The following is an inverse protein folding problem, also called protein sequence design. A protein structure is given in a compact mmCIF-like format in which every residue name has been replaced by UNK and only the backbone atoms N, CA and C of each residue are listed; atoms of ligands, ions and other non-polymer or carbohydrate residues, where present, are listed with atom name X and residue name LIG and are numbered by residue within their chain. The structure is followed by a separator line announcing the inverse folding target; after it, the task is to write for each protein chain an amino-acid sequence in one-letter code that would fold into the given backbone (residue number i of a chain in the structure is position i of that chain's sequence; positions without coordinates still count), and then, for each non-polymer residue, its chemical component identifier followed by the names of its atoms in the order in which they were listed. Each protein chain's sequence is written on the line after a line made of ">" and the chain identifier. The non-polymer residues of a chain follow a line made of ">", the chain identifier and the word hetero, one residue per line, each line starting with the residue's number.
data_IF_054283992473
#
_entry.id   IF_054283992473
#
_cell.length_a   1.000
_cell.length_b   1.000
_cell.length_c   1.000
_cell.angle_alpha   90.00
_cell.angle_beta   90.00
_cell.angle_gamma   90.00
#
_symmetry.space_group_name_H-M   'P 1'
#
loop_
_entity.id
_entity.type
_entity.pdbx_description
1 polymer ?
#
# COMPACT_ATOMS: atom_id res chain seq x y z
N UNK A 1 17.76 -0.67 -26.40
CA UNK A 1 17.25 -0.49 -25.09
C UNK A 1 17.52 1.11 -25.33
N UNK A 2 16.38 1.68 -25.22
CA UNK A 2 16.12 3.15 -25.49
C UNK A 2 14.83 3.76 -25.43
N UNK A 3 13.81 2.81 -24.19
CA UNK A 3 12.26 3.22 -23.92
C UNK A 3 11.82 2.98 -22.59
N UNK A 4 11.10 4.52 -22.53
CA UNK A 4 10.57 4.61 -21.28
C UNK A 4 9.78 3.80 -20.92
N UNK A 5 9.54 3.11 -19.18
CA UNK A 5 8.96 2.13 -18.79
C UNK A 5 8.30 2.85 -17.94
N UNK A 6 6.75 2.64 -17.70
CA UNK A 6 5.83 2.92 -17.02
C UNK A 6 5.12 1.71 -16.34
N UNK A 7 4.46 1.49 -15.37
CA UNK A 7 3.48 0.22 -15.06
C UNK A 7 2.41 0.68 -13.53
N UNK A 8 1.30 0.32 -13.62
CA UNK A 8 0.69 0.17 -12.68
C UNK A 8 0.34 -0.62 -11.06
N UNK A 9 1.79 -1.78 -11.51
CA UNK A 9 1.60 -2.97 -10.86
C UNK A 9 2.29 -2.66 -9.26
N UNK A 10 1.22 -3.38 -8.11
CA UNK A 10 1.46 -3.49 -7.08
C UNK A 10 2.12 -4.62 -6.95
N UNK A 11 2.48 -5.36 -7.80
CA UNK A 11 3.44 -6.64 -7.42
C UNK A 11 4.85 -6.18 -6.84
N UNK A 12 5.83 -6.38 -5.80
CA UNK A 12 6.76 -6.62 -5.21
C UNK A 12 7.50 -6.65 -5.81
N UNK A 13 7.40 -7.98 -6.39
CA UNK A 13 8.79 -9.10 -7.45
C UNK A 13 9.15 -8.34 -8.61
N UNK A 14 7.99 -7.58 -9.15
CA UNK A 14 8.23 -6.71 -10.28
C UNK A 14 8.78 -5.05 -10.09
N UNK A 15 8.32 -4.90 -9.00
CA UNK A 15 9.20 -3.43 -8.74
C UNK A 15 10.49 -3.81 -7.89
N UNK A 16 10.63 -4.42 -8.09
CA UNK A 16 12.33 -4.82 -7.58
C UNK A 16 13.15 -5.52 -8.57
N UNK A 17 12.78 -6.06 -9.55
CA UNK A 17 13.22 -6.37 -11.04
C UNK A 17 13.43 -5.13 -11.58
N UNK A 18 12.19 -4.42 -12.10
CA UNK A 18 12.18 -3.08 -12.78
C UNK A 18 13.29 -2.07 -12.17
N UNK A 19 14.02 -1.80 -10.71
CA UNK A 19 14.48 -1.58 -9.72
C UNK A 19 16.13 -1.66 -10.55
N UNK A 20 16.11 -3.10 -10.50
CA UNK A 20 17.40 -3.96 -11.25
C UNK A 20 17.69 -3.12 -12.51
N UNK A 21 16.50 -3.47 -13.17
CA UNK A 21 17.07 -3.07 -14.57
C UNK A 21 17.06 -1.60 -14.91
N UNK A 22 16.69 -0.60 -14.26
CA UNK A 22 16.59 0.60 -14.14
C UNK A 22 18.10 1.09 -13.69
N UNK A 23 18.54 0.55 -13.34
CA UNK A 23 20.32 0.75 -12.59
C UNK A 23 21.10 1.53 -13.62
N UNK A 24 21.39 1.28 -15.22
CA UNK A 24 22.46 1.25 -15.59
C UNK A 24 21.49 1.98 -17.24
N UNK A 25 20.46 2.29 -17.47
CA UNK A 25 19.35 2.25 -18.38
C UNK A 25 19.40 4.46 -18.18
N UNK A 26 19.74 4.54 -19.66
CA UNK A 26 19.06 6.03 -19.77
C UNK A 26 17.90 6.01 -20.06
N UNK A 27 17.14 5.73 -20.00
CA UNK A 27 15.56 5.26 -20.31
C UNK A 27 14.93 5.99 -19.22
N UNK A 28 14.17 6.57 -18.73
CA UNK A 28 13.20 6.24 -17.42
C UNK A 28 12.11 5.45 -17.35
N UNK A 29 12.84 5.18 -15.99
CA UNK A 29 11.62 4.17 -15.53
C UNK A 29 10.58 4.68 -14.46
N UNK A 30 9.50 4.71 -14.77
CA UNK A 30 8.74 5.25 -13.59
C UNK A 30 7.39 3.64 -12.92
N UNK A 31 8.07 2.85 -12.63
CA UNK A 31 7.15 2.06 -12.27
C UNK A 31 6.10 2.56 -11.34
N UNK A 32 4.87 1.75 -10.89
CA UNK A 32 4.28 2.16 -9.46
C UNK A 32 3.25 3.37 -9.73
N UNK A 33 3.15 4.06 -11.20
CA UNK A 33 2.89 4.92 -11.67
C UNK A 33 0.89 5.12 -11.21
N UNK A 34 0.14 4.70 -10.10
CA UNK A 34 -1.16 4.81 -10.55
C UNK A 34 -1.45 5.19 -9.24
N UNK A 35 -2.76 4.84 -8.55
CA UNK A 35 -3.40 5.12 -7.70
C UNK A 35 -2.27 5.08 -5.93
N UNK A 36 -2.72 3.51 -5.84
CA UNK A 36 -1.91 3.55 -4.67
C UNK A 36 -1.58 1.76 -5.24
N UNK A 37 -0.37 1.79 -5.33
CA UNK A 37 1.18 2.32 -5.27
C UNK A 37 0.96 3.37 -6.69
N UNK A 38 1.32 4.74 -6.24
CA UNK A 38 1.64 6.15 -7.03
C UNK A 38 1.10 7.06 -6.60
N UNK A 39 -0.12 7.83 -6.94
CA UNK A 39 -0.58 9.09 -6.41
C UNK A 39 -0.13 8.85 -4.52
N UNK A 40 -0.49 7.86 -4.06
CA UNK A 40 -0.48 8.40 -2.90
C UNK A 40 0.77 8.51 -1.75
N UNK A 41 1.53 7.71 -2.35
CA UNK A 41 2.72 8.06 -2.09
C UNK A 41 3.82 9.82 -2.37
N UNK A 42 2.65 10.18 -3.51
CA UNK A 42 3.60 11.70 -4.11
C UNK A 42 3.12 12.41 -3.38
N UNK A 43 1.74 12.21 -3.16
CA UNK A 43 0.69 13.23 -1.69
C UNK A 43 1.67 13.28 -0.72
N UNK A 44 1.80 11.66 -0.16
CA UNK A 44 2.77 11.74 1.10
C UNK A 44 3.85 12.40 1.23
N UNK A 45 4.59 11.79 0.34
CA UNK A 45 6.00 12.71 0.41
C UNK A 45 6.06 14.04 -0.15
N UNK A 46 5.25 14.73 -0.43
CA UNK A 46 4.93 16.04 -0.88
C UNK A 46 4.50 16.86 0.61
N UNK A 47 3.60 16.33 1.63
CA UNK A 47 3.29 16.64 2.53
C UNK A 47 4.54 16.41 3.81
N UNK A 48 5.34 15.64 3.72
CA UNK A 48 6.38 15.08 4.61
C UNK A 48 7.52 15.62 4.23
N UNK A 49 7.85 16.34 3.13
CA UNK A 49 8.98 17.32 3.24
C UNK A 49 8.94 18.59 3.49
N UNK A 50 7.82 18.74 4.17
CA UNK A 50 7.81 20.36 4.91
C UNK A 50 7.83 20.21 6.03
N UNK A 51 8.09 19.08 6.67
CA UNK A 51 9.08 18.60 7.55
C UNK A 51 10.94 18.39 7.85
N UNK A 52 11.46 18.67 8.83
CA UNK A 52 12.72 18.14 8.84
C UNK A 52 12.96 16.67 9.42
N UNK A 53 11.63 16.00 10.43
CA UNK A 53 10.84 15.00 11.10
C UNK A 53 9.84 14.85 11.29
N UNK A 54 9.24 13.99 11.29
CA UNK A 54 8.05 13.02 11.49
C UNK A 54 7.84 12.42 12.86
N UNK A 55 6.69 12.44 13.31
CA UNK A 55 6.42 11.22 14.38
C UNK A 55 5.78 10.00 13.68
N UNK A 56 4.56 10.34 12.85
CA UNK A 56 4.34 9.32 11.27
C UNK A 56 3.67 9.96 10.51
N UNK A 57 3.59 8.86 9.58
CA UNK A 57 3.03 8.91 8.33
C UNK A 57 2.09 7.76 8.23
N UNK A 58 0.52 8.27 8.02
CA UNK A 58 -0.36 7.18 8.35
C UNK A 58 -1.35 7.00 6.76
N UNK A 59 -0.70 6.06 6.06
CA UNK A 59 -1.27 6.19 4.81
C UNK A 59 -2.79 5.12 4.42
N UNK A 60 -3.77 5.60 4.11
CA UNK A 60 -4.91 4.25 4.09
C UNK A 60 -5.23 4.47 2.61
N UNK A 61 -6.35 3.40 1.83
CA UNK A 61 -6.17 3.73 0.47
C UNK A 61 -7.65 2.94 0.35
N UNK A 62 -8.97 3.04 -0.29
CA UNK A 62 -10.00 1.85 -0.34
C UNK A 62 -10.83 2.27 -1.28
N UNK A 63 -10.77 1.46 -2.42
CA UNK A 63 -12.24 1.51 -3.85
C UNK A 63 -12.93 0.96 -3.48
N UNK A 64 -14.06 1.66 -2.35
CA UNK A 64 -14.85 0.63 -1.97
C UNK A 64 -16.78 0.75 -2.65
N UNK A 65 -17.13 0.09 -3.03
CA UNK A 65 -18.86 0.52 -3.61
C UNK A 65 -19.54 1.44 -2.38
N UNK A 66 -20.33 2.23 -2.94
CA UNK A 66 -20.87 3.39 -1.95
C UNK A 66 -22.15 2.38 -1.63
N UNK A 67 -22.94 1.27 -1.99
CA UNK A 67 -23.37 0.21 -1.70
C UNK A 67 -23.14 -0.95 -1.46
N UNK A 68 -22.39 -1.61 -0.63
CA UNK A 68 -21.89 -2.62 -0.52
C UNK A 68 -23.54 -3.67 -0.37
N UNK A 69 -23.26 -5.00 -1.10
CA UNK A 69 -24.85 -5.91 -1.14
C UNK A 69 -23.93 -7.47 -1.02
N UNK A 70 -22.73 -7.75 -0.71
CA UNK A 70 -22.17 -9.19 -0.56
C UNK A 70 -21.65 -9.52 0.81
N UNK A 71 -21.53 -10.61 0.77
CA UNK A 71 -20.56 -11.13 2.08
C UNK A 71 -19.36 -10.54 2.23
N UNK A 72 -19.06 -10.27 1.32
CA UNK A 72 -17.90 -9.47 1.07
C UNK A 72 -17.51 -8.19 2.15
N UNK A 73 -18.77 -7.43 1.77
CA UNK A 73 -19.11 -6.43 1.87
C UNK A 73 -17.59 -4.95 0.46
N UNK A 74 -17.42 -5.98 -0.65
CA UNK A 74 -16.53 -5.40 -1.30
C UNK A 74 -16.44 -5.61 -2.90
N UNK A 75 -16.44 -5.21 -3.36
CA UNK A 75 -16.48 -5.16 -5.47
C UNK A 75 -14.95 -5.30 -6.21
N UNK A 76 -14.95 -6.49 -6.94
CA UNK A 76 -13.74 -6.50 -7.50
C UNK A 76 -13.61 -5.33 -8.49
N UNK A 77 -13.09 -3.84 -8.56
CA UNK A 77 -13.07 -3.26 -9.33
C UNK A 77 -11.52 -3.37 -10.52
N UNK A 78 -10.77 -4.27 -9.96
CA UNK A 78 -9.29 -4.64 -10.59
C UNK A 78 -9.07 -5.90 -10.57
N UNK A 79 -7.81 -6.33 -11.02
CA UNK A 79 -7.70 -7.73 -10.76
C UNK A 79 -7.33 -8.06 -9.44
N UNK A 80 -8.65 -9.40 -9.44
CA UNK A 80 -8.15 -9.99 -8.67
C UNK A 80 -7.09 -10.88 -8.05
N UNK A 81 -6.08 -11.17 -8.72
CA UNK A 81 -4.99 -11.77 -8.25
C UNK A 81 -3.74 -10.81 -7.68
N UNK A 82 -4.29 -9.52 -8.08
CA UNK A 82 -3.71 -8.54 -7.23
C UNK A 82 -4.01 -8.11 -6.32
N UNK A 83 -5.45 -7.68 -5.74
CA UNK A 83 -6.02 -8.07 -4.06
C UNK A 83 -5.38 -9.12 -3.33
N UNK A 84 -5.61 -10.38 -4.17
CA UNK A 84 -5.16 -11.61 -3.10
C UNK A 84 -3.58 -11.51 -2.68
N UNK A 85 -2.62 -10.90 -3.72
CA UNK A 85 -1.25 -11.21 -3.26
C UNK A 85 -0.99 -9.49 -2.05
N UNK A 86 -1.89 -8.72 -2.53
CA UNK A 86 -1.69 -7.37 -1.27
C UNK A 86 -1.86 -8.28 0.48
N UNK A 87 -2.64 -9.31 0.59
CA UNK A 87 -2.97 -10.05 1.63
C UNK A 87 -2.04 -10.96 1.81
N UNK A 88 -1.23 -11.43 0.91
CA UNK A 88 -0.33 -12.79 1.01
C UNK A 88 0.95 -11.99 1.17
N UNK A 89 1.68 -11.08 0.56
CA UNK A 89 2.61 -10.68 0.88
C UNK A 89 3.46 -9.93 2.31
N UNK A 90 4.34 -9.86 2.77
CA UNK A 90 5.07 -9.00 3.74
C UNK A 90 4.68 -7.69 3.02
N UNK A 91 4.75 -6.76 4.19
CA UNK A 91 3.84 -5.46 4.07
C UNK A 91 5.31 -4.71 4.33
N UNK A 92 5.91 -3.52 3.79
CA UNK A 92 6.80 -2.36 4.19
C UNK A 92 6.41 -1.80 5.10
N UNK A 93 7.11 -1.47 5.96
CA UNK A 93 6.62 -0.56 7.26
C UNK A 93 8.32 0.38 8.00
N UNK A 94 7.93 1.48 8.47
CA UNK A 94 8.89 1.67 9.32
C UNK A 94 7.89 1.92 11.11
N UNK A 95 8.59 1.11 11.88
CA UNK A 95 8.40 0.85 12.97
C UNK A 95 9.59 1.65 13.67
N UNK A 96 9.42 2.48 14.85
CA UNK A 96 10.63 3.10 15.69
C UNK A 96 11.81 3.52 15.20
N UNK A 97 11.52 3.90 14.05
CA UNK A 97 12.54 4.78 13.31
C UNK A 97 13.29 3.55 12.09
N UNK A 98 13.24 2.70 12.11
CA UNK A 98 13.88 1.20 11.57
C UNK A 98 12.37 0.84 10.79
N UNK A 99 13.12 0.39 9.05
CA UNK A 99 12.58 -0.15 8.11
C UNK A 99 12.28 -1.55 8.56
N UNK A 100 11.27 -2.06 8.26
CA UNK A 100 10.73 -3.75 8.65
C UNK A 100 9.43 -4.12 7.79
N UNK A 101 9.71 -5.44 7.78
CA UNK A 101 8.32 -5.89 7.65
C UNK A 101 7.32 -6.27 8.40
N UNK A 102 6.10 -5.68 8.08
CA UNK A 102 5.05 -6.51 9.21
C UNK A 102 4.17 -7.35 8.14
N UNK A 103 3.36 -8.20 9.35
CA UNK A 103 2.62 -9.08 8.50
C UNK A 103 1.39 -8.17 7.76
N UNK A 104 0.79 -9.35 6.85
CA UNK A 104 -0.19 -8.39 6.21
C UNK A 104 -1.64 -8.79 6.68
N UNK A 105 -2.38 -8.68 6.53
CA UNK A 105 -4.02 -8.77 7.67
C UNK A 105 -3.96 -8.06 8.83
N UNK A 106 -2.72 -7.72 9.35
CA UNK A 106 -2.73 -7.52 10.74
C UNK A 106 -2.96 -6.22 11.16
N UNK A 107 -2.67 -5.39 12.15
CA UNK A 107 -3.18 -4.48 12.83
C UNK A 107 -4.13 -3.94 12.71
N UNK A 108 -5.08 -4.39 12.48
CA UNK A 108 -6.31 -3.61 11.72
C UNK A 108 -6.87 -3.03 13.09
N UNK A 109 -7.38 -2.25 12.85
CA UNK A 109 -7.92 -0.85 13.35
C UNK A 109 -9.18 -0.48 12.44
N UNK A 110 -10.24 0.24 13.30
CA UNK A 110 -11.80 0.32 13.06
C UNK A 110 -11.67 1.92 13.40
N UNK A 111 -12.12 2.79 12.45
CA UNK A 111 -12.57 4.82 12.07
C UNK A 111 -13.92 4.31 11.30
N UNK A 112 -14.28 5.73 11.54
CA UNK A 112 -15.40 6.66 11.07
C UNK A 112 -14.96 7.80 10.53
N UNK A 113 -15.81 7.66 9.25
CA UNK A 113 -15.54 8.61 8.22
C UNK A 113 -16.70 9.48 7.72
N UNK A 114 -17.51 10.12 8.03
CA UNK A 114 -18.75 10.85 7.90
C UNK A 114 -20.12 9.86 8.45
N UNK A 115 -19.69 9.63 9.87
CA UNK A 115 -20.71 8.92 10.34
C UNK A 115 -20.29 7.14 9.41
N UNK A 116 -19.42 6.88 8.57
CA UNK A 116 -19.87 5.23 8.17
C UNK A 116 -18.33 4.45 8.56
N UNK A 117 -18.96 3.29 9.29
CA UNK A 117 -17.71 2.91 10.35
C UNK A 117 -17.21 1.76 8.86
N UNK A 118 -15.56 1.91 8.90
CA UNK A 118 -14.73 0.87 8.38
C UNK A 118 -13.56 0.38 9.16
N UNK A 119 -12.96 -0.75 8.51
CA UNK A 119 -11.58 -1.12 8.75
C UNK A 119 -10.69 -0.58 8.25
N UNK A 120 -9.78 -1.00 8.78
CA UNK A 120 -8.30 -1.03 8.10
C UNK A 120 -7.04 -1.87 9.00
N UNK A 121 -5.76 -2.37 7.69
CA UNK A 121 -5.18 -2.95 7.82
C UNK A 121 -4.20 -3.07 7.47
N UNK A 122 -3.08 -3.68 7.70
CA UNK A 122 -1.64 -3.73 6.73
C UNK A 122 -1.46 -4.79 5.14
N UNK A 123 -1.86 -4.20 4.34
CA UNK A 123 -1.38 -4.45 2.83
C UNK A 123 -0.61 -4.56 1.99
N UNK A 124 0.28 -5.45 1.13
CA UNK A 124 1.15 -5.29 0.56
C UNK A 124 1.50 -4.38 -0.60
N UNK A 125 3.06 -4.06 -1.31
CA UNK A 125 2.88 -2.75 -2.58
C UNK A 125 2.58 -1.48 -2.23
N UNK A 126 1.78 -0.66 -1.53
CA UNK A 126 1.67 0.77 -1.69
C UNK A 126 2.41 1.69 -1.23
N UNK A 127 3.65 1.37 -0.35
CA UNK A 127 4.35 2.30 0.22
C UNK A 127 5.60 2.41 -1.39
N UNK A 128 5.78 1.82 -2.12
CA UNK A 128 6.51 1.52 -3.52
C UNK A 128 7.86 2.11 -2.66
N UNK A 129 8.72 2.98 -3.62
CA UNK A 129 9.94 3.39 -2.92
C UNK A 129 10.24 4.72 -1.46
N UNK A 130 8.60 4.93 -1.29
CA UNK A 130 8.36 6.19 -0.33
C UNK A 130 9.04 5.23 1.42
N UNK A 131 9.44 4.38 1.56
CA UNK A 131 9.55 3.77 2.78
C UNK A 131 10.87 4.06 2.83
N UNK A 132 11.77 3.71 1.58
CA UNK A 132 13.39 4.30 1.59
C UNK A 132 13.94 5.66 1.70
N UNK A 133 12.46 6.33 1.16
CA UNK A 133 12.66 7.58 1.07
C UNK A 133 12.62 8.40 2.44
N UNK A 134 11.67 8.24 3.35
CA UNK A 134 11.60 8.61 4.81
C UNK A 134 12.11 7.62 5.52
N UNK A 135 12.87 7.04 5.16
CA UNK A 135 13.68 6.22 5.99
C UNK A 135 15.10 7.50 7.31
N UNK A 136 15.02 7.04 8.75
CA UNK A 136 15.88 8.19 9.23
C UNK A 136 14.68 9.83 9.27
N UNK A 137 13.69 9.90 8.19
CA UNK A 137 12.89 11.00 8.95
C UNK A 137 11.56 10.82 9.53
N UNK A 138 11.16 9.48 9.56
CA UNK A 138 9.65 9.53 10.29
C UNK A 138 9.80 8.18 11.14
N UNK A 139 9.34 8.43 12.64
CA UNK A 139 9.21 7.11 13.61
C UNK A 139 8.12 6.66 13.25
N UNK A 140 7.64 6.14 12.34
CA UNK A 140 6.04 5.59 12.11
C UNK A 140 5.96 5.77 10.62
N UNK A 141 5.98 4.59 9.67
CA UNK A 141 5.48 4.76 8.61
C UNK A 141 4.73 3.67 7.97
N UNK A 142 3.10 3.32 7.98
CA UNK A 142 2.14 2.55 7.36
C UNK A 142 1.45 2.40 6.24
N UNK A 143 1.36 1.88 5.29
CA UNK A 143 0.47 1.65 4.30
C UNK A 143 -0.73 0.85 4.85
N UNK A 144 -1.91 0.95 4.76
CA UNK A 144 -3.02 0.49 4.96
C UNK A 144 -4.46 0.28 3.80
N UNK A 145 -4.92 -0.99 3.61
CA UNK A 145 -6.32 -0.85 2.74
C UNK A 145 -7.49 -0.26 3.85
N UNK A 146 -8.12 0.21 3.11
CA UNK A 146 -9.78 0.29 4.08
C UNK A 146 -10.90 -0.62 3.21
N UNK A 147 -11.51 -1.46 4.43
CA UNK A 147 -12.43 -2.26 3.80
C UNK A 147 -13.71 -1.55 4.99
N UNK A 148 -14.84 -2.50 4.30
CA UNK A 148 -15.88 -1.94 5.22
C UNK A 148 -15.56 -3.57 6.42
N UNK A 149 -16.03 -2.98 7.81
CA UNK A 149 -15.86 -4.18 8.75
C UNK A 149 -16.41 -5.71 8.42
N UNK A 150 -15.61 -6.66 8.92
CA UNK A 150 -15.75 -8.10 8.99
C UNK A 150 -14.86 -8.46 7.85
N UNK A 151 -14.79 -7.96 6.83
CA UNK A 151 -13.40 -7.82 5.66
C UNK A 151 -12.30 -8.73 5.81
N UNK A 152 -11.52 -8.08 6.56
CA UNK A 152 -10.44 -8.83 7.02
C UNK A 152 -10.29 -10.38 7.65
N UNK A 153 -11.59 -10.12 8.55
CA UNK A 153 -11.84 -11.60 9.32
C UNK A 153 -12.22 -12.75 8.07
N UNK A 154 -12.87 -12.55 7.18
CA UNK A 154 -13.49 -13.40 6.59
C UNK A 154 -12.17 -13.34 5.55
N UNK A 155 -11.37 -12.95 5.00
CA UNK A 155 -10.25 -13.31 4.38
C UNK A 155 -8.65 -13.67 4.53
N UNK A 156 -8.78 -13.45 6.35
CA UNK A 156 -8.08 -14.29 6.88
C UNK A 156 -8.30 -15.97 7.03
N UNK A 157 -9.58 -16.15 6.85
CA UNK A 157 -10.52 -17.74 7.34
C UNK A 157 -9.73 -18.49 6.09
N UNK A 158 -10.19 -17.96 4.62
CA UNK A 158 -10.30 -18.33 3.13
C UNK A 158 -8.80 -18.06 2.94
N UNK A 159 -7.44 -17.32 3.19
CA UNK A 159 -5.89 -17.71 3.38
C UNK A 159 -5.41 -18.73 3.95
N UNK A 160 -5.86 -19.12 5.29
CA UNK A 160 -5.23 -19.53 6.55
C UNK A 160 -6.00 -20.64 6.94
N UNK A 161 -7.67 -21.54 6.42
CA UNK A 161 -8.03 -22.43 6.69
C UNK A 161 -8.21 -23.43 5.57
#
# INVERSE_FOLDING_TARGET
>A
TDVHYLDLTEDVVSTRRVKELARDASSAFIPQCGLAPGFISIVANDLASRFDTLESVRMRVGALPQYPSNALNYNLTWSTDGVINEYCEPCEAIVEGELIEVPPLEEREEFSLDGVTYEAFNTSGGLGTLAETLKGKVRTLNYRTIRYPGHAAIMKALLND
#
